data_IF_670403146344
#
_entry.id   IF_670403146344
#
_cell.length_a   1.000
_cell.length_b   1.000
_cell.length_c   1.000
_cell.angle_alpha   90.00
_cell.angle_beta   90.00
_cell.angle_gamma   90.00
#
_symmetry.space_group_name_H-M   'P 1'
#
loop_
_entity.id
_entity.type
_entity.pdbx_description
1 polymer ?
#
# COMPACT_ATOMS: atom_id res chain seq x y z
N UNK A 1 26.57 -30.08 9.39
CA UNK A 1 24.62 -30.72 9.09
C UNK A 1 24.21 -30.17 10.78
N UNK A 2 23.26 -29.60 10.67
CA UNK A 2 22.24 -30.14 12.37
C UNK A 2 22.03 -30.99 12.23
N UNK A 3 21.52 -31.38 13.66
CA UNK A 3 21.69 -32.66 14.27
C UNK A 3 20.50 -32.32 15.20
N UNK A 4 19.17 -33.82 15.01
CA UNK A 4 18.10 -33.43 16.03
C UNK A 4 18.83 -33.26 17.89
N UNK A 5 19.84 -33.95 18.04
CA UNK A 5 20.68 -33.28 19.80
C UNK A 5 20.78 -32.10 19.70
N UNK A 6 21.69 -31.35 18.42
CA UNK A 6 21.81 -30.10 18.65
C UNK A 6 20.44 -28.85 18.19
N UNK A 7 19.90 -29.50 17.99
CA UNK A 7 18.48 -28.49 17.72
C UNK A 7 17.88 -28.94 19.18
N UNK A 8 17.49 -29.85 19.34
CA UNK A 8 17.24 -29.68 20.74
C UNK A 8 17.77 -29.15 21.86
N UNK A 9 19.27 -29.02 22.25
CA UNK A 9 20.06 -28.07 22.70
C UNK A 9 19.69 -27.04 22.29
N UNK A 10 19.63 -26.22 21.35
CA UNK A 10 18.78 -24.94 20.97
C UNK A 10 17.60 -24.40 21.66
N UNK A 11 17.13 -24.87 21.84
CA UNK A 11 15.37 -24.65 22.57
C UNK A 11 15.74 -24.24 23.80
N UNK A 12 14.96 -22.59 23.69
CA UNK A 12 15.09 -22.18 25.10
C UNK A 12 13.83 -21.72 24.93
N UNK A 13 13.45 -20.64 26.72
CA UNK A 13 12.20 -19.99 26.55
C UNK A 13 12.74 -18.45 26.10
N UNK A 14 11.58 -18.11 25.51
CA UNK A 14 11.79 -16.74 25.19
C UNK A 14 11.58 -15.68 26.39
N UNK A 15 12.08 -14.04 26.59
CA UNK A 15 11.56 -13.41 27.54
C UNK A 15 10.06 -13.57 27.86
N UNK A 16 9.00 -13.48 26.29
CA UNK A 16 7.68 -13.71 26.33
C UNK A 16 7.26 -14.98 27.05
N UNK A 17 8.21 -16.15 27.17
CA UNK A 17 7.75 -17.15 28.32
C UNK A 17 7.60 -18.70 27.00
N UNK A 18 7.95 -17.88 25.42
CA UNK A 18 7.51 -19.17 24.50
C UNK A 18 8.63 -19.91 24.04
N UNK A 19 8.01 -21.24 23.54
CA UNK A 19 9.14 -22.00 23.28
C UNK A 19 10.26 -21.63 22.08
N UNK A 20 11.31 -21.17 22.29
CA UNK A 20 12.15 -20.65 20.75
C UNK A 20 13.18 -21.71 20.79
N UNK A 21 13.02 -22.21 19.19
CA UNK A 21 14.12 -22.93 18.85
C UNK A 21 15.18 -21.88 18.29
N UNK A 22 16.27 -21.29 18.52
CA UNK A 22 17.70 -21.11 18.48
C UNK A 22 18.68 -21.83 17.33
N UNK A 23 18.26 -21.32 16.18
CA UNK A 23 19.70 -21.85 14.91
C UNK A 23 19.97 -20.72 14.42
N UNK A 24 20.08 -19.47 15.09
CA UNK A 24 20.90 -17.94 14.40
C UNK A 24 23.05 -19.07 14.38
N UNK A 25 23.26 -17.93 13.45
CA UNK A 25 24.55 -18.30 13.22
C UNK A 25 25.42 -19.18 13.13
N UNK A 26 24.78 -20.50 12.62
CA UNK A 26 25.37 -21.44 12.67
C UNK A 26 25.91 -22.33 11.53
N UNK A 27 25.85 -21.54 9.91
CA UNK A 27 26.63 -21.68 8.83
C UNK A 27 25.73 -22.66 7.77
N UNK A 28 24.36 -22.48 8.17
CA UNK A 28 23.38 -23.57 7.85
C UNK A 28 23.26 -23.12 6.00
N UNK A 29 23.38 -23.94 5.49
CA UNK A 29 23.15 -23.82 3.89
C UNK A 29 22.07 -24.85 3.34
N UNK A 30 21.11 -24.73 4.05
CA UNK A 30 19.74 -25.97 3.79
C UNK A 30 19.62 -26.43 4.74
N UNK A 31 17.86 -26.05 4.92
CA UNK A 31 17.06 -26.27 5.90
C UNK A 31 16.68 -27.73 6.29
N UNK A 32 17.44 -27.74 8.13
CA UNK A 32 17.52 -28.83 8.97
C UNK A 32 16.00 -29.81 8.80
N UNK A 33 16.36 -30.53 7.97
CA UNK A 33 14.71 -31.34 8.12
C UNK A 33 14.65 -32.07 9.47
N UNK A 34 15.53 -32.22 10.45
CA UNK A 34 15.30 -32.77 11.10
C UNK A 34 14.70 -31.72 12.46
N UNK A 35 14.58 -30.76 12.48
CA UNK A 35 13.90 -29.44 13.03
C UNK A 35 12.32 -29.92 13.07
N UNK A 36 11.61 -30.55 11.81
CA UNK A 36 10.22 -30.75 11.41
C UNK A 36 9.75 -31.11 12.55
N UNK A 37 10.78 -32.25 13.71
CA UNK A 37 10.22 -33.33 14.84
C UNK A 37 10.17 -31.92 16.09
N UNK A 38 9.98 -30.99 15.72
CA UNK A 38 9.90 -29.55 17.13
C UNK A 38 9.09 -28.73 16.63
N UNK A 39 7.93 -29.29 15.84
CA UNK A 39 6.79 -28.49 15.38
C UNK A 39 6.13 -27.39 16.56
N UNK A 40 6.41 -27.78 17.49
CA UNK A 40 5.49 -27.78 19.08
C UNK A 40 6.52 -26.20 19.15
N UNK A 41 7.38 -25.62 18.81
CA UNK A 41 7.91 -24.49 18.49
C UNK A 41 6.92 -23.10 18.26
N UNK A 42 7.04 -22.16 19.27
CA UNK A 42 6.74 -20.82 18.98
C UNK A 42 7.53 -19.61 18.33
N UNK A 43 8.15 -19.84 18.79
CA UNK A 43 9.33 -19.01 17.73
C UNK A 43 10.83 -19.83 17.14
N UNK A 44 11.19 -19.46 16.02
CA UNK A 44 12.05 -20.07 15.40
C UNK A 44 13.21 -19.08 14.43
N UNK A 45 14.27 -19.06 14.93
CA UNK A 45 15.27 -18.03 14.50
C UNK A 45 16.49 -18.81 13.73
N UNK A 46 16.49 -18.87 12.03
CA UNK A 46 17.32 -19.52 11.52
C UNK A 46 18.07 -18.19 10.63
N UNK A 47 18.18 -16.71 11.73
CA UNK A 47 18.91 -15.79 11.15
C UNK A 47 20.42 -15.95 10.89
N UNK A 48 20.93 -14.91 9.72
CA UNK A 48 22.52 -14.90 10.19
C UNK A 48 22.76 -16.26 9.43
N UNK A 49 22.76 -17.22 8.68
CA UNK A 49 22.67 -18.40 7.66
C UNK A 49 22.89 -18.00 6.32
N UNK A 50 23.44 -19.33 5.88
CA UNK A 50 23.62 -19.33 4.31
C UNK A 50 22.36 -19.82 3.52
N UNK A 51 20.85 -20.27 4.07
CA UNK A 51 19.95 -20.50 3.26
C UNK A 51 19.40 -19.97 2.34
N UNK A 52 19.21 -20.73 1.16
CA UNK A 52 18.81 -20.52 -0.60
C UNK A 52 17.40 -20.32 -0.29
N UNK A 53 16.60 -21.40 0.14
CA UNK A 53 15.58 -21.53 0.40
C UNK A 53 14.68 -22.13 1.59
N UNK A 54 13.35 -21.71 1.39
CA UNK A 54 12.69 -22.68 2.94
C UNK A 54 11.64 -23.55 2.34
N UNK A 55 11.56 -24.74 2.38
CA UNK A 55 10.68 -26.28 2.12
C UNK A 55 9.21 -25.84 2.48
N UNK A 56 8.45 -26.12 1.50
CA UNK A 56 6.95 -26.74 1.47
C UNK A 56 6.77 -27.02 2.99
N UNK A 57 7.68 -28.02 3.85
CA UNK A 57 7.57 -28.77 5.07
C UNK A 57 7.68 -27.70 6.17
N UNK A 58 7.88 -26.12 5.94
CA UNK A 58 7.72 -25.07 6.94
C UNK A 58 6.31 -25.50 7.31
N UNK A 59 5.14 -25.16 6.29
CA UNK A 59 3.58 -25.68 7.09
C UNK A 59 3.70 -26.71 8.26
N UNK A 60 4.95 -27.55 8.40
CA UNK A 60 4.62 -28.05 9.82
C UNK A 60 4.42 -27.36 11.04
N UNK A 61 4.87 -26.05 11.07
CA UNK A 61 5.14 -24.86 12.32
C UNK A 61 3.64 -24.12 12.62
N UNK A 62 2.51 -24.97 12.87
CA UNK A 62 1.66 -23.99 13.01
C UNK A 62 1.04 -23.66 14.21
N UNK A 63 1.98 -23.54 15.27
CA UNK A 63 2.23 -22.72 16.40
C UNK A 63 2.68 -21.92 16.63
N UNK A 64 3.37 -21.37 15.03
CA UNK A 64 4.63 -20.58 15.06
C UNK A 64 4.00 -18.80 15.01
N UNK A 65 4.62 -17.86 16.39
CA UNK A 65 4.37 -16.76 16.56
C UNK A 65 5.56 -16.00 15.64
N UNK A 66 6.76 -15.99 15.43
CA UNK A 66 7.74 -15.49 15.45
C UNK A 66 8.48 -16.39 14.99
N UNK A 67 9.00 -15.67 13.47
CA UNK A 67 10.08 -16.62 12.84
C UNK A 67 11.04 -15.35 12.13
N UNK A 68 12.22 -15.41 12.04
CA UNK A 68 13.39 -14.81 12.13
C UNK A 68 14.48 -15.49 10.74
N UNK A 69 14.16 -14.66 9.53
CA UNK A 69 15.02 -15.13 8.48
C UNK A 69 15.70 -14.43 8.18
N UNK A 70 16.39 -13.24 8.79
CA UNK A 70 17.33 -12.27 8.14
C UNK A 70 18.78 -12.77 7.61
N UNK A 71 19.08 -11.99 7.18
CA UNK A 71 20.75 -12.43 6.61
C UNK A 71 20.95 -13.49 6.47
N UNK A 72 19.97 -14.39 5.40
CA UNK A 72 20.31 -15.56 4.99
C UNK A 72 20.16 -15.36 3.11
N UNK A 73 20.08 -15.77 2.18
CA UNK A 73 20.59 -16.09 0.69
C UNK A 73 19.20 -16.03 -0.30
N UNK A 74 18.29 -15.88 0.55
CA UNK A 74 16.98 -16.42 0.43
C UNK A 74 16.51 -15.63 -0.91
N UNK A 75 16.19 -16.70 -2.40
CA UNK A 75 15.88 -15.89 -3.25
C UNK A 75 14.47 -16.00 -4.11
N UNK A 76 13.46 -17.00 -2.85
CA UNK A 76 11.99 -17.01 -3.22
C UNK A 76 11.70 -17.89 -1.65
N UNK A 77 10.53 -17.50 -1.29
CA UNK A 77 9.16 -17.83 -0.12
C UNK A 77 8.46 -18.80 -0.78
N UNK A 78 8.33 -19.86 -0.29
CA UNK A 78 7.67 -20.83 -0.39
C UNK A 78 5.52 -20.46 -0.25
N UNK A 79 4.93 -20.61 -0.59
CA UNK A 79 3.73 -20.67 -1.05
C UNK A 79 3.20 -21.15 0.58
N UNK A 80 3.51 -21.87 1.09
CA UNK A 80 3.04 -22.74 2.40
C UNK A 80 3.21 -21.91 3.22
N UNK A 81 4.44 -20.69 3.41
CA UNK A 81 4.18 -19.62 4.27
C UNK A 81 3.03 -19.33 5.03
N UNK A 82 2.25 -19.12 3.95
CA UNK A 82 0.46 -18.47 4.16
C UNK A 82 -0.33 -19.61 5.30
N UNK A 83 0.16 -20.79 5.47
CA UNK A 83 -0.69 -21.62 6.18
C UNK A 83 -0.27 -21.23 7.56
N UNK A 84 1.07 -20.36 7.55
CA UNK A 84 1.40 -20.06 9.62
C UNK A 84 0.12 -18.76 10.24
N UNK A 85 -0.92 -18.98 10.41
CA UNK A 85 -1.91 -18.03 10.27
C UNK A 85 -1.84 -17.27 11.55
N UNK A 86 -0.83 -18.00 13.21
CA UNK A 86 -0.60 -17.56 14.13
C UNK A 86 0.30 -16.45 13.94
N UNK A 87 1.63 -16.69 12.90
CA UNK A 87 2.44 -15.98 13.04
C UNK A 87 2.57 -14.53 12.85
N UNK A 88 3.26 -13.50 13.99
CA UNK A 88 2.60 -12.44 14.33
C UNK A 88 3.88 -11.67 14.19
N UNK A 89 4.90 -11.83 14.00
CA UNK A 89 6.19 -11.40 13.40
C UNK A 89 6.88 -12.20 12.42
N UNK A 90 7.47 -11.37 11.31
CA UNK A 90 7.70 -12.30 10.05
C UNK A 90 9.19 -11.43 9.70
N UNK A 91 10.62 -11.66 10.14
CA UNK A 91 11.63 -10.82 9.80
C UNK A 91 12.44 -11.44 8.66
N UNK A 92 12.18 -11.15 7.35
CA UNK A 92 13.28 -11.86 5.97
C UNK A 92 14.04 -10.77 5.54
N UNK A 93 14.59 -9.82 6.48
CA UNK A 93 15.46 -8.71 5.94
C UNK A 93 17.02 -8.91 5.63
N UNK A 94 17.67 -8.69 4.94
CA UNK A 94 18.64 -8.84 4.50
C UNK A 94 18.97 -10.05 3.59
N UNK A 95 18.11 -10.22 2.59
CA UNK A 95 18.02 -11.73 1.60
C UNK A 95 18.11 -11.08 0.29
N UNK A 96 17.94 -12.17 -0.77
CA UNK A 96 17.92 -11.52 -2.23
C UNK A 96 16.22 -12.06 -2.93
N UNK A 97 15.61 -11.31 -2.08
CA UNK A 97 14.01 -11.72 -2.64
C UNK A 97 13.64 -10.57 -3.62
N UNK A 98 13.24 -11.20 -4.77
CA UNK A 98 12.37 -10.02 -5.82
C UNK A 98 11.43 -9.92 -5.61
N UNK A 99 10.22 -9.02 -6.08
CA UNK A 99 8.59 -8.85 -6.31
C UNK A 99 8.01 -10.06 -6.73
N UNK A 100 8.61 -11.15 -7.48
CA UNK A 100 8.32 -12.28 -7.76
C UNK A 100 8.26 -13.28 -7.29
N UNK A 101 9.61 -13.30 -6.20
CA UNK A 101 9.69 -13.75 -4.88
C UNK A 101 8.87 -14.06 -4.17
N UNK A 102 8.06 -13.22 -3.53
CA UNK A 102 6.97 -13.41 -2.76
C UNK A 102 5.26 -13.93 -2.70
N UNK A 103 5.13 -15.38 -2.54
CA UNK A 103 4.04 -15.57 -2.67
C UNK A 103 2.86 -14.80 -2.34
N UNK A 104 2.17 -14.84 -2.88
CA UNK A 104 0.71 -14.15 -2.97
C UNK A 104 -0.03 -14.60 -1.78
N UNK A 105 -0.12 -16.21 -0.84
CA UNK A 105 -0.11 -16.60 0.56
C UNK A 105 0.69 -15.75 1.21
N UNK A 106 1.66 -14.85 1.48
CA UNK A 106 2.00 -14.03 2.49
C UNK A 106 0.55 -13.21 2.97
N UNK A 107 -0.68 -12.96 2.00
CA UNK A 107 -2.41 -12.58 1.90
C UNK A 107 -3.11 -13.24 3.10
N UNK A 108 -2.53 -14.51 3.39
CA UNK A 108 -3.32 -15.12 4.50
C UNK A 108 -2.90 -15.32 5.94
N UNK A 109 -1.63 -14.56 5.90
CA UNK A 109 -1.35 -14.10 7.67
C UNK A 109 -1.62 -12.87 8.22
N UNK A 110 -3.23 -13.24 8.54
CA UNK A 110 -3.97 -12.13 8.61
C UNK A 110 -3.28 -11.61 10.36
N UNK A 111 -3.10 -12.23 11.42
CA UNK A 111 -2.49 -11.93 12.67
C UNK A 111 -0.83 -11.25 12.61
N UNK A 112 -0.33 -10.95 11.15
CA UNK A 112 0.89 -10.40 11.33
C UNK A 112 0.57 -9.16 11.49
N UNK A 113 1.75 -8.46 12.34
CA UNK A 113 1.71 -7.27 12.98
C UNK A 113 3.28 -6.89 12.45
N UNK A 114 4.48 -7.54 12.45
CA UNK A 114 5.42 -6.73 12.01
C UNK A 114 6.28 -7.63 10.74
N UNK A 115 6.04 -7.30 9.89
CA UNK A 115 6.49 -7.36 8.25
C UNK A 115 8.11 -6.73 7.89
N UNK A 116 9.49 -7.27 8.07
CA UNK A 116 10.66 -7.00 7.91
C UNK A 116 11.10 -7.14 6.45
N UNK A 117 10.83 -6.69 5.14
CA UNK A 117 11.82 -6.72 3.74
C UNK A 117 12.85 -5.96 3.63
N UNK A 118 13.21 -5.79 4.60
CA UNK A 118 13.92 -4.42 3.95
C UNK A 118 15.48 -5.36 3.50
N UNK A 119 16.56 -4.40 3.10
CA UNK A 119 17.43 -5.00 1.99
C UNK A 119 17.28 -6.49 1.69
N UNK A 120 16.34 -5.99 0.45
CA UNK A 120 16.24 -7.03 -0.64
C UNK A 120 16.23 -6.35 -2.05
N UNK A 121 15.80 -7.01 -2.97
CA UNK A 121 15.91 -6.48 -4.22
C UNK A 121 14.04 -6.03 -4.55
N UNK A 122 13.49 -6.00 -3.99
CA UNK A 122 12.21 -6.11 -4.39
C UNK A 122 11.94 -4.42 -5.26
N UNK A 123 11.60 -4.64 -6.50
CA UNK A 123 11.05 -3.60 -7.35
C UNK A 123 9.78 -2.86 -7.06
N UNK A 124 8.83 -3.82 -6.82
CA UNK A 124 7.31 -3.32 -6.55
C UNK A 124 7.02 -4.16 -5.36
N UNK A 125 5.62 -3.93 -4.72
CA UNK A 125 5.18 -4.66 -3.87
C UNK A 125 3.92 -5.34 -4.62
N UNK A 126 3.67 -6.37 -4.20
CA UNK A 126 2.34 -7.47 -4.57
C UNK A 126 0.59 -6.44 -3.86
N UNK A 127 0.03 -6.28 -4.67
CA UNK A 127 -1.31 -5.52 -3.70
C UNK A 127 -1.78 -5.99 -2.84
N UNK A 128 -2.11 -7.44 -2.65
CA UNK A 128 -2.15 -8.84 -2.33
C UNK A 128 -1.74 -8.45 -0.87
N UNK A 129 -0.56 -8.03 -0.41
CA UNK A 129 0.19 -7.36 0.77
C UNK A 129 -1.36 -6.65 1.85
N UNK A 130 -1.65 -5.45 1.14
CA UNK A 130 -2.67 -4.93 1.72
C UNK A 130 -4.29 -5.51 2.30
N UNK A 131 -3.83 -6.91 1.99
CA UNK A 131 -4.73 -8.11 3.21
C UNK A 131 -4.11 -7.75 4.56
N UNK A 132 -3.39 -7.72 4.82
CA UNK A 132 -2.69 -7.59 6.14
C UNK A 132 -3.46 -6.77 7.26
N UNK A 133 -4.16 -6.71 7.31
CA UNK A 133 -5.29 -5.48 7.98
C UNK A 133 -4.57 -5.82 9.40
N UNK A 134 -4.09 -6.43 10.19
CA UNK A 134 -3.10 -6.33 11.39
C UNK A 134 -1.85 -5.66 11.19
N UNK A 135 -1.51 -5.31 10.38
CA UNK A 135 -0.07 -4.85 10.25
C UNK A 135 0.52 -3.44 10.87
N UNK A 136 1.60 -3.31 11.91
CA UNK A 136 1.68 -1.89 12.42
C UNK A 136 2.85 -2.01 12.02
N UNK A 137 3.91 -2.59 12.06
CA UNK A 137 5.25 -2.24 11.51
C UNK A 137 5.86 -2.85 10.26
N UNK A 138 6.29 -2.34 8.98
CA UNK A 138 6.47 -2.78 7.80
C UNK A 138 7.53 -1.99 7.64
N UNK A 139 9.04 -3.04 7.59
CA UNK A 139 10.14 -2.73 7.07
C UNK A 139 10.41 -2.76 5.26
N UNK A 140 10.86 -1.92 4.79
CA UNK A 140 11.08 -1.87 3.22
C UNK A 140 12.02 -1.46 2.94
N UNK A 141 12.93 -0.75 3.52
CA UNK A 141 14.38 -0.42 3.32
C UNK A 141 15.18 -0.55 3.11
N UNK A 142 15.91 -0.19 2.07
CA UNK A 142 17.25 -0.98 1.21
C UNK A 142 16.72 -1.72 0.08
N UNK A 143 15.56 -1.39 -0.69
CA UNK A 143 15.09 -2.05 -1.71
C UNK A 143 15.33 -1.12 -3.19
N UNK A 144 14.44 -1.96 -4.65
CA UNK A 144 14.68 -1.27 -5.86
C UNK A 144 13.12 -0.69 -5.24
N UNK A 145 12.16 -0.15 -5.04
CA UNK A 145 10.76 -0.03 -4.76
C UNK A 145 10.75 1.22 -5.43
N UNK A 146 9.89 1.22 -6.52
CA UNK A 146 9.90 2.64 -7.39
C UNK A 146 8.44 3.12 -7.10
N UNK A 147 7.61 2.20 -6.51
CA UNK A 147 6.67 2.76 -6.27
C UNK A 147 5.71 1.73 -4.97
N UNK A 148 4.88 2.30 -4.08
CA UNK A 148 4.15 1.86 -3.22
C UNK A 148 2.52 1.44 -3.33
N UNK A 149 2.00 0.29 -3.74
CA UNK A 149 0.81 -0.09 -3.68
C UNK A 149 -0.23 1.44 -2.71
N UNK A 150 -1.18 1.37 -3.65
CA UNK A 150 -2.34 2.36 -2.48
C UNK A 150 -2.66 1.32 -2.12
N UNK A 151 -2.84 0.10 -1.50
CA UNK A 151 -3.64 -1.05 -0.72
C UNK A 151 -2.11 -0.87 0.47
N UNK A 152 -1.36 -0.93 0.28
CA UNK A 152 -0.30 -1.08 1.67
C UNK A 152 -0.04 0.45 2.16
N UNK A 153 -0.09 1.45 1.53
CA UNK A 153 -0.22 2.67 1.91
C UNK A 153 -1.22 3.20 2.73
N UNK A 154 -2.26 2.08 2.59
CA UNK A 154 -3.75 2.60 3.13
C UNK A 154 -4.24 1.46 4.36
N UNK A 155 -3.02 0.62 4.65
CA UNK A 155 -3.43 -0.35 5.64
C UNK A 155 -3.71 0.25 7.11
N UNK A 156 -4.76 0.10 7.69
CA UNK A 156 -5.91 0.77 9.04
C UNK A 156 -4.65 0.63 9.95
N UNK A 157 -4.08 -0.06 10.58
CA UNK A 157 -3.33 -0.30 11.59
C UNK A 157 -1.74 -0.19 11.16
N UNK A 158 -1.26 0.54 9.86
CA UNK A 158 0.18 0.68 10.13
C UNK A 158 0.71 1.90 11.02
N UNK A 159 1.58 1.66 11.79
CA UNK A 159 2.11 2.97 12.75
C UNK A 159 3.94 3.45 11.95
N UNK A 160 4.51 2.41 11.81
CA UNK A 160 5.58 2.68 11.29
C UNK A 160 5.98 1.87 9.55
N UNK A 161 6.00 2.50 8.44
CA UNK A 161 6.02 2.20 7.43
C UNK A 161 7.85 2.93 7.04
N UNK A 162 8.92 2.12 7.22
CA UNK A 162 10.73 2.42 6.77
C UNK A 162 11.02 1.78 5.62
N UNK A 163 10.51 3.19 4.41
CA UNK A 163 11.06 3.36 2.97
C UNK A 163 12.05 3.77 2.57
N UNK A 164 13.12 4.12 3.27
CA UNK A 164 14.41 5.01 3.10
C UNK A 164 15.09 4.00 2.05
N UNK A 165 16.00 4.66 1.12
CA UNK A 165 17.26 4.20 0.44
C UNK A 165 16.31 3.73 -0.52
N UNK A 166 14.97 3.80 -1.42
CA UNK A 166 14.22 3.06 -2.34
C UNK A 166 14.28 4.46 -3.15
N UNK A 167 14.62 4.27 -4.64
CA UNK A 167 14.02 5.35 -5.55
C UNK A 167 12.67 5.19 -5.84
N UNK A 168 12.10 5.49 -5.20
CA UNK A 168 10.57 5.82 -4.87
C UNK A 168 10.36 7.03 -5.94
N UNK A 169 9.54 7.09 -6.95
CA UNK A 169 9.07 8.32 -7.52
C UNK A 169 7.92 8.65 -6.84
N UNK A 170 8.21 9.86 -6.02
CA UNK A 170 7.35 10.40 -5.25
C UNK A 170 6.10 10.84 -6.70
N UNK A 171 4.94 10.45 -6.55
CA UNK A 171 3.94 11.16 -7.69
C UNK A 171 4.01 12.36 -7.09
N UNK A 172 4.36 13.00 -8.16
CA UNK A 172 4.30 14.63 -8.45
C UNK A 172 2.55 14.40 -7.93
N UNK A 173 2.04 14.97 -7.08
CA UNK A 173 1.18 15.11 -6.44
C UNK A 173 -0.23 15.17 -7.77
N UNK A 174 -0.97 14.42 -7.98
CA UNK A 174 -1.91 14.72 -9.39
C UNK A 174 -1.84 16.13 -9.26
N UNK A 175 -1.15 17.12 -10.11
CA UNK A 175 -1.78 17.68 -10.37
C UNK A 175 -3.62 18.31 -9.99
N UNK A 176 -3.65 19.31 -8.39
CA UNK A 176 -4.88 19.71 -8.32
C UNK A 176 -4.96 20.84 -9.11
N UNK A 177 -6.01 20.72 -10.69
CA UNK A 177 -6.19 20.92 -11.29
C UNK A 177 -5.98 22.44 -10.24
N UNK A 178 -5.54 23.52 -9.93
CA UNK A 178 -5.06 24.14 -9.67
C UNK A 178 -6.62 25.09 -10.41
N UNK A 179 -8.09 24.86 -9.75
CA UNK A 179 -8.98 25.76 -10.17
C UNK A 179 -8.48 26.92 -9.88
N UNK A 180 -8.11 27.94 -11.09
CA UNK A 180 -7.33 29.18 -10.77
C UNK A 180 -8.10 30.39 -9.97
N UNK A 181 -9.79 29.69 -10.45
CA UNK A 181 -10.68 30.77 -9.32
C UNK A 181 -11.19 30.07 -8.43
N UNK A 182 -10.14 31.18 -6.82
CA UNK A 182 -10.94 31.14 -5.91
C UNK A 182 -12.70 30.92 -5.72
N UNK A 183 -13.12 30.27 -5.59
CA UNK A 183 -14.72 30.06 -4.94
C UNK A 183 -15.11 31.00 -4.19
N UNK A 184 -15.30 32.19 -4.07
CA UNK A 184 -15.23 32.74 -3.07
C UNK A 184 -16.59 32.60 -2.05
N UNK A 185 -16.60 31.59 -1.67
CA UNK A 185 -17.60 31.17 -0.29
C UNK A 185 -18.97 32.25 -0.17
N UNK A 186 -18.55 33.43 -0.03
CA UNK A 186 -19.93 34.65 0.40
C UNK A 186 -19.37 35.50 -0.84
N UNK A 187 -20.67 35.73 -1.52
CA UNK A 187 -20.94 37.06 -2.49
C UNK A 187 -21.94 37.94 -1.41
N UNK A 188 -21.57 38.66 -1.30
CA UNK A 188 -22.38 40.17 -0.28
C UNK A 188 -22.97 41.10 -1.63
N UNK A 189 -23.95 40.97 -1.86
CA UNK A 189 -25.02 42.09 -2.53
C UNK A 189 -25.04 43.09 -1.62
N UNK A 190 -24.05 44.02 -2.30
CA UNK A 190 -24.16 45.70 -1.94
C UNK A 190 -25.30 46.68 -2.49
N UNK A 191 -26.38 47.32 -1.76
CA UNK A 191 -27.42 48.54 -2.46
C UNK A 191 -26.67 49.39 -3.09
N UNK A 192 -26.86 49.95 -3.68
CA UNK A 192 -26.22 51.24 -4.40
C UNK A 192 -26.06 52.38 -3.68
N UNK A 193 -27.17 52.34 -2.68
CA UNK A 193 -27.12 53.81 -1.59
C UNK A 193 -25.98 53.64 -0.54
N UNK A 194 -25.46 51.84 -0.30
CA UNK A 194 -23.95 51.92 0.25
C UNK A 194 -22.66 52.44 0.03
N UNK A 195 -22.42 52.35 -1.22
CA UNK A 195 -21.83 52.86 -2.27
C UNK A 195 -21.50 54.25 -2.04
N UNK A 196 -19.96 54.44 -1.95
CA UNK A 196 -19.19 55.65 -2.48
C UNK A 196 -20.00 56.49 -3.72
N UNK A 197 -19.67 58.15 -4.25
CA UNK A 197 -20.02 58.45 -5.71
C UNK A 197 -18.96 58.12 -6.38
N UNK A 198 -17.83 57.51 -6.03
CA UNK A 198 -16.40 57.21 -6.84
C UNK A 198 -16.80 55.91 -7.20
N UNK A 199 -17.00 54.51 -6.44
CA UNK A 199 -17.62 53.23 -6.10
C UNK A 199 -18.82 52.89 -7.09
N UNK A 200 -19.90 53.64 -6.97
CA UNK A 200 -21.18 54.09 -7.40
C UNK A 200 -20.94 54.26 -9.54
N UNK A 201 -19.74 54.82 -9.55
CA UNK A 201 -19.90 55.25 -10.68
C UNK A 201 -18.56 54.24 -11.51
N UNK A 202 -17.70 53.65 -11.04
CA UNK A 202 -16.87 52.14 -11.37
C UNK A 202 -18.21 51.50 -11.89
N UNK A 203 -18.86 51.26 -10.80
CA UNK A 203 -19.82 49.78 -11.21
C UNK A 203 -20.45 49.84 -11.85
N UNK A 204 -21.44 51.58 -12.38
CA UNK A 204 -21.87 51.51 -13.26
C UNK A 204 -21.28 51.28 -14.38
N UNK A 205 -19.74 51.95 -14.87
CA UNK A 205 -19.57 51.80 -16.03
C UNK A 205 -19.43 50.50 -16.66
N UNK A 206 -19.02 49.36 -15.47
CA UNK A 206 -19.01 47.78 -15.65
C UNK A 206 -19.69 47.06 -15.84
N UNK A 207 -21.18 47.85 -15.59
CA UNK A 207 -22.09 46.82 -15.67
C UNK A 207 -22.77 47.17 -17.06
N UNK A 208 -22.60 48.59 -17.63
CA UNK A 208 -22.78 49.20 -18.70
C UNK A 208 -22.04 48.48 -20.03
N UNK A 209 -20.61 48.24 -19.81
CA UNK A 209 -19.67 47.33 -20.79
C UNK A 209 -20.22 45.80 -20.82
N UNK A 210 -21.06 44.98 -19.68
CA UNK A 210 -21.18 44.18 -19.71
C UNK A 210 -22.75 43.88 -20.08
N UNK A 211 -23.66 44.70 -20.17
CA UNK A 211 -24.54 44.70 -21.16
C UNK A 211 -23.83 44.88 -22.54
N UNK A 212 -23.30 45.36 -23.05
CA UNK A 212 -22.64 45.51 -24.42
C UNK A 212 -22.03 44.42 -25.03
N UNK A 213 -21.62 43.55 -24.08
CA UNK A 213 -21.06 42.26 -24.69
C UNK A 213 -22.00 41.64 -24.86
N UNK A 214 -23.67 41.49 -23.84
CA UNK A 214 -24.51 40.36 -24.16
C UNK A 214 -25.31 40.51 -25.51
N UNK A 215 -25.11 42.32 -25.63
CA UNK A 215 -26.14 42.52 -27.13
C UNK A 215 -25.07 41.84 -28.39
N UNK A 216 -24.00 41.72 -27.96
CA UNK A 216 -23.24 41.33 -29.23
C UNK A 216 -23.48 39.62 -29.46
N UNK A 217 -24.53 39.00 -28.65
CA UNK A 217 -24.46 37.50 -29.13
C UNK A 217 -25.03 37.41 -30.25
N UNK A 218 -24.64 36.80 -31.48
CA UNK A 218 -25.25 36.26 -32.83
C UNK A 218 -26.15 35.10 -32.26
N UNK A 219 -27.91 35.15 -32.23
CA UNK A 219 -28.69 34.17 -32.46
C UNK A 219 -28.06 33.41 -33.72
N UNK A 220 -27.42 32.17 -33.48
CA UNK A 220 -27.78 31.10 -34.27
C UNK A 220 -26.93 29.92 -33.42
N UNK A 221 -28.10 29.21 -33.23
CA UNK A 221 -27.81 27.47 -32.82
C UNK A 221 -27.49 26.97 -33.96
N UNK A 222 -26.20 26.59 -34.02
CA UNK A 222 -24.95 25.74 -34.62
C UNK A 222 -24.55 24.56 -33.60
N UNK A 223 -25.67 23.50 -33.85
CA UNK A 223 -24.97 22.18 -33.07
C UNK A 223 -23.61 22.27 -32.96
N UNK A 224 -23.08 22.02 -32.26
CA UNK A 224 -21.31 21.04 -32.56
C UNK A 224 -21.53 19.83 -32.35
N UNK A 225 -21.55 19.38 -33.92
CA UNK A 225 -21.73 18.38 -34.67
C UNK A 225 -19.85 17.37 -34.21
N UNK A 226 -19.90 16.16 -33.26
CA UNK A 226 -18.76 15.30 -33.01
C UNK A 226 -18.54 14.55 -33.25
N UNK A 227 -17.94 14.11 -34.95
CA UNK A 227 -18.79 12.91 -35.34
C UNK A 227 -17.96 11.61 -35.35
N UNK A 228 -17.24 11.75 -34.18
CA UNK A 228 -15.87 10.40 -33.67
C UNK A 228 -16.21 9.97 -32.20
N UNK A 229 -17.15 10.51 -31.17
CA UNK A 229 -17.82 9.67 -30.10
C UNK A 229 -18.14 8.77 -30.66
N UNK A 230 -18.30 7.38 -30.68
CA UNK A 230 -18.92 6.17 -30.20
C UNK A 230 -18.89 6.00 -29.21
N UNK A 231 -20.01 6.37 -28.26
CA UNK A 231 -20.15 6.11 -26.96
C UNK A 231 -21.20 4.71 -26.84
N UNK A 232 -20.51 3.55 -26.15
CA UNK A 232 -21.11 2.48 -26.13
C UNK A 232 -22.24 3.09 -24.51
N UNK A 233 -23.17 2.81 -24.55
CA UNK A 233 -23.88 2.80 -23.27
C UNK A 233 -23.86 4.44 -22.67
N UNK A 234 -24.79 5.19 -22.64
CA UNK A 234 -25.65 6.08 -22.40
C UNK A 234 -27.29 6.29 -22.92
N UNK A 235 -28.47 5.47 -22.05
CA UNK A 235 -29.66 5.39 -22.46
C UNK A 235 -30.19 7.23 -21.21
N UNK A 236 -29.61 7.92 -21.92
CA UNK A 236 -30.10 9.47 -21.27
C UNK A 236 -30.34 10.43 -22.29
N UNK A 237 -31.41 9.91 -22.75
CA UNK A 237 -31.57 11.48 -23.88
C UNK A 237 -33.44 11.44 -23.90
N UNK A 238 -33.77 12.74 -23.13
CA UNK A 238 -35.08 13.31 -23.14
C UNK A 238 -36.01 12.00 -22.25
N UNK A 239 -36.36 12.54 -21.13
CA UNK A 239 -38.01 13.18 -20.40
C UNK A 239 -37.42 14.19 -19.37
N UNK A 240 -37.61 15.36 -19.61
CA UNK A 240 -37.84 16.73 -19.22
C UNK A 240 -39.30 16.58 -18.80
N UNK A 241 -40.48 16.48 -19.04
CA UNK A 241 -41.99 16.42 -18.67
C UNK A 241 -42.02 15.57 -17.69
N UNK A 242 -41.54 14.30 -16.86
CA UNK A 242 -41.83 13.59 -16.13
C UNK A 242 -41.37 14.56 -14.37
N UNK A 243 -40.52 15.14 -14.47
CA UNK A 243 -40.24 16.17 -13.23
C UNK A 243 -40.72 17.35 -12.72
N UNK A 244 -41.98 17.90 -13.81
CA UNK A 244 -42.97 18.44 -13.01
C UNK A 244 -44.60 17.91 -12.98
N UNK A 245 -44.91 17.88 -11.92
CA UNK A 245 -45.75 17.45 -11.10
C UNK A 245 -46.01 15.74 -10.43
N UNK A 246 -44.61 15.96 -9.40
CA UNK A 246 -45.78 15.00 -8.35
C UNK A 246 -44.37 15.43 -6.99
#
# INVERSE_FOLDING_TARGET
RITLKMAKNSIRVSFSGRRRLDLSKMGITTFPKCILELADVEELDLSRNMLKKIPNTIEKFQNLLWLDLHSNQLDELPKEIGTLQNLTFLNICNNKLTTESLPEELNLLKNLKTLNLGLNCLETLPTTLGALRELVDLGLFDNALTTIPKSVKNLPKIERMNVKRNPLRELEQPEEEIDTIKRIEKLYLVEEKDLCSSCLKVCKGERDELHKLEDMTPNSSKELSFPLLLTPNSSAKDNQEEWRVR
#
